data_IF_741010069737
#
_entry.id   IF_741010069737
#
_cell.length_a   1.000
_cell.length_b   1.000
_cell.length_c   1.000
_cell.angle_alpha   90.00
_cell.angle_beta   90.00
_cell.angle_gamma   90.00
#
_symmetry.space_group_name_H-M   'P 1'
#
loop_
_entity.id
_entity.type
_entity.pdbx_description
1 polymer ?
#
# COMPACT_ATOMS: atom_id res chain seq x y z
N UNK A 1 -28.92 -10.11 -38.08
CA UNK A 1 -27.84 -10.56 -37.15
C UNK A 1 -26.98 -9.45 -36.42
N UNK A 2 -27.96 -9.02 -35.16
CA UNK A 2 -27.17 -8.13 -34.50
C UNK A 2 -25.71 -8.66 -33.71
N UNK A 3 -25.00 -7.78 -34.78
CA UNK A 3 -23.45 -7.81 -33.77
C UNK A 3 -23.52 -7.25 -32.63
N UNK A 4 -23.74 -8.22 -31.58
CA UNK A 4 -23.07 -7.76 -29.91
C UNK A 4 -21.72 -7.30 -30.13
N UNK A 5 -21.64 -5.99 -29.82
CA UNK A 5 -20.31 -5.08 -29.43
C UNK A 5 -19.98 -6.19 -27.97
N UNK A 6 -18.46 -6.18 -28.38
CA UNK A 6 -17.75 -7.18 -27.40
C UNK A 6 -17.50 -5.67 -26.24
N UNK A 7 -18.02 -5.88 -25.21
CA UNK A 7 -17.50 -4.94 -24.08
C UNK A 7 -16.16 -5.07 -24.03
N UNK A 8 -15.22 -4.47 -24.43
CA UNK A 8 -13.94 -4.09 -24.17
C UNK A 8 -14.32 -3.56 -22.38
N UNK A 9 -13.11 -4.92 -21.88
CA UNK A 9 -12.95 -4.36 -20.47
C UNK A 9 -11.64 -3.04 -20.79
N UNK A 10 -11.88 -2.05 -20.56
CA UNK A 10 -11.10 -0.94 -19.99
C UNK A 10 -10.16 -1.33 -18.43
N UNK A 11 -9.24 -1.12 -18.41
CA UNK A 11 -8.56 -0.73 -17.27
C UNK A 11 -8.52 0.69 -16.69
N UNK A 12 -9.09 0.69 -16.01
CA UNK A 12 -9.42 2.07 -15.37
C UNK A 12 -8.44 2.48 -14.41
N UNK A 13 -8.42 4.02 -14.05
CA UNK A 13 -7.43 4.40 -13.07
C UNK A 13 -7.95 3.91 -11.47
N UNK A 14 -8.90 3.89 -11.68
CA UNK A 14 -9.55 3.19 -10.41
C UNK A 14 -8.85 1.81 -10.05
N UNK A 15 -9.03 0.90 -11.17
CA UNK A 15 -8.14 -0.21 -10.61
C UNK A 15 -7.10 -0.39 -10.31
N UNK A 16 -6.23 0.41 -11.41
CA UNK A 16 -4.72 0.41 -10.93
C UNK A 16 -4.68 0.75 -9.37
N UNK A 17 -5.43 1.58 -8.82
CA UNK A 17 -5.51 2.21 -7.23
C UNK A 17 -5.69 0.93 -6.50
N UNK A 18 -6.82 0.09 -6.81
CA UNK A 18 -6.84 -1.27 -5.88
C UNK A 18 -5.48 -2.14 -6.52
N UNK A 19 -5.07 -2.41 -7.93
CA UNK A 19 -3.97 -3.10 -7.85
C UNK A 19 -2.44 -2.71 -6.87
N UNK A 20 -2.44 -1.34 -6.95
CA UNK A 20 -1.66 -0.88 -6.27
C UNK A 20 -1.56 -1.83 -4.63
N UNK A 21 -2.85 -1.45 -4.34
CA UNK A 21 -2.94 -1.64 -2.81
C UNK A 21 -2.78 -3.41 -2.35
N UNK A 22 -3.60 -3.98 -3.22
CA UNK A 22 -3.01 -5.29 -3.19
C UNK A 22 -1.67 -5.96 -3.38
N UNK A 23 -1.12 -5.22 -4.74
CA UNK A 23 0.47 -5.62 -4.81
C UNK A 23 1.68 -5.34 -3.88
N UNK A 24 1.22 -4.12 -2.84
CA UNK A 24 1.78 -3.78 -1.79
C UNK A 24 1.94 -4.54 -0.36
N UNK A 25 0.52 -4.67 -0.67
CA UNK A 25 -0.16 -6.26 0.82
C UNK A 25 0.67 -7.50 0.10
N UNK A 26 0.50 -7.61 -1.21
CA UNK A 26 1.16 -9.24 -1.65
C UNK A 26 2.40 -8.68 -1.25
N UNK A 27 3.59 -7.90 -1.48
CA UNK A 27 4.74 -7.50 -1.61
C UNK A 27 4.93 -7.98 -0.05
N UNK A 28 4.54 -7.58 1.22
CA UNK A 28 4.91 -7.11 2.33
C UNK A 28 4.51 -8.56 3.41
N UNK A 29 3.85 -9.28 2.50
CA UNK A 29 3.42 -10.84 2.98
C UNK A 29 4.57 -11.96 2.65
N UNK A 30 4.84 -11.66 1.08
CA UNK A 30 6.15 -12.11 0.88
C UNK A 30 7.75 -11.97 1.30
N UNK A 31 7.66 -10.79 1.26
CA UNK A 31 8.88 -10.49 2.79
C UNK A 31 8.55 -11.35 4.13
N UNK A 32 7.54 -10.61 4.33
CA UNK A 32 7.39 -11.38 5.81
C UNK A 32 7.87 -13.15 5.71
N UNK A 33 7.14 -13.49 4.82
CA UNK A 33 7.06 -15.23 4.52
C UNK A 33 8.77 -15.70 4.66
N UNK A 34 9.41 -14.39 3.92
CA UNK A 34 11.01 -15.39 3.76
C UNK A 34 11.37 -15.01 5.00
N UNK A 35 10.92 -14.09 6.12
CA UNK A 35 11.23 -14.05 7.04
C UNK A 35 12.75 -13.05 6.86
N UNK A 36 12.61 -11.89 5.68
CA UNK A 36 13.88 -11.29 5.66
C UNK A 36 13.05 -9.56 5.79
N UNK A 37 14.04 -8.81 6.35
CA UNK A 37 13.40 -7.23 6.36
C UNK A 37 13.70 -6.63 4.92
N UNK A 38 12.45 -6.04 4.64
CA UNK A 38 12.56 -4.70 3.51
C UNK A 38 14.06 -4.45 3.40
N UNK A 39 14.67 -3.96 4.14
CA UNK A 39 15.99 -2.89 4.24
C UNK A 39 17.12 -4.14 3.34
N UNK A 40 17.05 -5.54 4.07
CA UNK A 40 18.06 -6.27 3.56
C UNK A 40 17.58 -7.01 1.75
N UNK A 41 16.71 -6.17 1.44
CA UNK A 41 16.32 -6.90 -0.27
C UNK A 41 17.31 -6.29 -1.08
N UNK A 42 17.77 -7.23 -1.98
CA UNK A 42 18.59 -6.77 -2.93
C UNK A 42 17.73 -6.13 -4.03
N UNK A 43 18.54 -4.94 -4.81
CA UNK A 43 17.64 -4.59 -5.97
C UNK A 43 16.91 -5.55 -6.78
N UNK A 44 17.39 -6.54 -7.35
CA UNK A 44 16.72 -7.81 -8.02
C UNK A 44 16.20 -8.75 -7.15
N UNK A 45 16.01 -8.89 -6.09
CA UNK A 45 14.97 -9.98 -5.36
C UNK A 45 14.06 -8.47 -4.71
N UNK A 46 13.92 -7.66 -4.66
CA UNK A 46 12.65 -6.34 -4.86
C UNK A 46 11.93 -6.50 -5.87
N UNK A 47 12.44 -6.37 -6.83
CA UNK A 47 12.13 -6.05 -8.47
C UNK A 47 11.34 -7.66 -8.79
N UNK A 48 12.09 -8.85 -8.44
CA UNK A 48 11.42 -9.88 -8.74
C UNK A 48 10.07 -10.42 -7.83
N UNK A 49 10.50 -9.75 -6.65
CA UNK A 49 8.91 -9.88 -5.87
C UNK A 49 7.93 -9.18 -6.15
N UNK A 50 8.25 -7.94 -6.24
CA UNK A 50 7.15 -6.88 -7.17
C UNK A 50 6.46 -7.18 -8.48
N UNK A 51 7.30 -7.97 -9.47
CA UNK A 51 6.23 -7.98 -10.25
C UNK A 51 6.12 -9.33 -10.33
N UNK A 52 6.56 -10.35 -9.65
CA UNK A 52 5.70 -11.85 -9.33
C UNK A 52 4.34 -11.60 -8.77
N UNK A 53 4.13 -10.65 -7.86
CA UNK A 53 3.21 -10.21 -6.87
C UNK A 53 1.93 -9.39 -8.15
N UNK A 54 2.62 -8.59 -8.81
CA UNK A 54 1.81 -7.88 -9.82
C UNK A 54 1.02 -8.93 -11.08
N UNK A 55 1.82 -9.51 -11.43
CA UNK A 55 1.62 -10.64 -12.42
C UNK A 55 0.36 -11.42 -11.79
N UNK A 56 0.90 -12.57 -10.42
CA UNK A 56 -0.37 -12.97 -10.28
C UNK A 56 -1.95 -11.97 -9.82
N UNK A 57 -1.57 -10.74 -9.49
CA UNK A 57 -2.72 -10.04 -9.53
C UNK A 57 -3.65 -9.71 -10.65
N UNK A 58 -2.73 -9.38 -11.69
CA UNK A 58 -3.26 -8.95 -12.99
C UNK A 58 -3.50 -10.96 -13.48
N UNK A 59 -2.97 -11.75 -12.99
CA UNK A 59 -3.83 -12.82 -13.68
C UNK A 59 -5.06 -13.53 -13.16
N UNK A 60 -5.21 -12.88 -11.62
CA UNK A 60 -6.44 -12.66 -11.13
C UNK A 60 -8.21 -12.11 -11.24
N UNK A 61 -7.31 -11.05 -11.82
CA UNK A 61 -8.68 -9.81 -11.95
C UNK A 61 -8.81 -10.36 -13.33
N UNK A 62 -8.77 -10.96 -14.02
CA UNK A 62 -9.60 -11.20 -15.20
C UNK A 62 -8.58 -11.93 -16.39
N UNK A 63 -8.59 -13.36 -16.17
CA UNK A 63 -8.67 -14.35 -17.33
C UNK A 63 -8.84 -13.28 -19.06
N UNK A 64 -7.58 -13.58 -19.36
CA UNK A 64 -7.38 -12.92 -20.80
C UNK A 64 -7.64 -11.67 -21.24
N UNK A 65 -8.21 -11.28 -20.55
CA UNK A 65 -9.42 -9.99 -21.05
C UNK A 65 -8.27 -8.52 -21.15
N UNK A 66 -7.49 -8.54 -19.96
CA UNK A 66 -6.62 -7.68 -19.64
C UNK A 66 -5.55 -7.94 -20.22
N UNK A 67 -4.99 -9.08 -21.11
CA UNK A 67 -3.69 -8.94 -22.45
C UNK A 67 -4.32 -8.63 -23.58
N UNK A 68 -5.86 -8.33 -23.66
CA UNK A 68 -6.59 -8.33 -25.02
C UNK A 68 -6.37 -7.15 -25.55
N UNK A 69 -5.68 -5.98 -25.31
CA UNK A 69 -5.43 -5.03 -26.08
C UNK A 69 -4.05 -4.30 -25.78
N UNK A 70 -3.39 -3.44 -26.52
CA UNK A 70 -1.60 -2.44 -26.24
C UNK A 70 -2.25 -1.79 -25.11
N UNK A 71 -3.27 -1.12 -25.33
CA UNK A 71 -4.12 0.13 -24.17
C UNK A 71 -3.57 -0.82 -23.04
N UNK A 72 -4.21 -1.86 -22.03
CA UNK A 72 -4.43 -2.49 -21.31
C UNK A 72 -2.80 -2.86 -20.64
N UNK A 73 -2.03 -3.51 -21.46
CA UNK A 73 -0.66 -4.35 -21.76
C UNK A 73 0.26 -2.72 -21.07
N UNK A 74 0.31 -1.85 -21.97
CA UNK A 74 0.82 -0.58 -21.72
C UNK A 74 0.19 0.01 -19.92
N UNK A 75 -0.94 -0.24 -19.80
CA UNK A 75 -1.10 0.07 -18.34
C UNK A 75 -0.63 -1.04 -17.48
N UNK A 76 -0.48 -2.11 -17.36
CA UNK A 76 0.04 -3.27 -16.78
C UNK A 76 1.44 -2.91 -16.66
N UNK A 77 2.49 -2.18 -17.84
CA UNK A 77 3.86 -2.14 -17.64
C UNK A 77 3.93 -0.71 -16.84
N UNK A 78 3.09 -0.01 -17.12
CA UNK A 78 3.22 1.85 -16.46
C UNK A 78 3.09 0.89 -15.40
N UNK A 79 2.21 0.46 -14.34
CA UNK A 79 1.93 -0.10 -12.89
C UNK A 79 2.69 -0.95 -12.02
N UNK A 80 3.98 -1.55 -13.28
CA UNK A 80 5.15 -2.25 -12.72
C UNK A 80 6.41 -1.52 -12.65
N UNK A 81 6.31 -0.61 -13.34
CA UNK A 81 7.45 0.50 -13.38
C UNK A 81 7.04 1.43 -11.92
N UNK A 82 5.79 2.12 -11.81
CA UNK A 82 5.15 2.64 -10.30
C UNK A 82 5.23 2.25 -9.33
N UNK A 83 5.03 0.43 -9.32
CA UNK A 83 5.48 -0.78 -8.24
C UNK A 83 6.71 -0.94 -7.77
N UNK A 84 7.64 -0.94 -8.56
CA UNK A 84 9.25 -1.54 -8.34
C UNK A 84 9.35 0.04 -7.89
N UNK A 85 9.00 1.24 -8.22
CA UNK A 85 10.04 2.54 -7.21
C UNK A 85 8.96 2.83 -6.58
N UNK A 86 7.80 2.38 -5.88
CA UNK A 86 7.21 2.66 -4.69
C UNK A 86 8.05 1.42 -3.86
N UNK A 87 8.54 0.53 -3.88
CA UNK A 87 8.20 -0.47 -3.30
C UNK A 87 10.36 -0.05 -2.62
N UNK A 88 10.99 0.77 -4.07
CA UNK A 88 11.98 1.24 -3.60
C UNK A 88 12.14 2.09 -2.70
N UNK A 89 11.42 3.19 -2.75
CA UNK A 89 11.57 4.26 -2.10
C UNK A 89 10.85 4.12 -0.22
N UNK A 90 9.80 3.56 -0.73
CA UNK A 90 9.32 2.46 0.89
C UNK A 90 10.91 2.12 1.69
N UNK A 91 11.68 1.16 0.86
CA UNK A 91 13.00 0.40 1.38
C UNK A 91 13.87 1.60 2.20
N UNK A 92 13.85 2.48 0.96
CA UNK A 92 14.47 3.67 1.33
C UNK A 92 14.49 4.50 2.55
N UNK A 93 12.84 4.51 2.72
CA UNK A 93 12.54 5.50 4.01
C UNK A 93 12.77 4.33 4.95
N UNK A 94 12.61 3.30 4.78
CA UNK A 94 12.70 2.36 6.34
C UNK A 94 14.76 2.15 6.38
N UNK A 95 15.21 2.74 5.91
CA UNK A 95 16.47 3.09 6.22
C UNK A 95 17.10 3.77 6.68
N UNK A 96 16.56 4.60 6.44
CA UNK A 96 16.09 5.63 7.57
C UNK A 96 15.64 6.18 9.08
N UNK A 97 15.10 4.86 9.30
CA UNK A 97 14.40 5.04 10.76
C UNK A 97 14.56 3.47 11.39
N UNK A 98 13.70 3.79 12.72
CA UNK A 98 13.78 2.19 13.50
C UNK A 98 12.31 1.85 13.20
N UNK A 99 11.18 2.62 12.33
CA UNK A 99 9.94 2.36 12.01
C UNK A 99 10.46 0.78 11.09
N UNK A 100 9.44 0.16 11.73
CA UNK A 100 8.93 -1.60 10.52
C UNK A 100 7.62 -1.72 10.23
N UNK A 101 7.57 -2.30 8.99
CA UNK A 101 6.18 -2.06 8.83
C UNK A 101 5.36 -3.56 9.31
N UNK A 102 4.48 -3.21 10.26
CA UNK A 102 3.70 -4.38 11.14
C UNK A 102 2.32 -4.40 10.27
N UNK A 103 1.45 -3.85 9.44
CA UNK A 103 0.74 -4.77 9.35
C UNK A 103 0.63 -3.26 7.95
N UNK A 104 -0.34 -4.52 7.08
CA UNK A 104 -0.75 -4.03 5.68
C UNK A 104 -2.53 -4.41 5.66
N UNK A 105 -3.45 -3.40 4.72
CA UNK A 105 -4.70 -3.71 4.94
C UNK A 105 -5.17 -4.58 6.37
N UNK A 106 -4.97 -3.27 7.13
CA UNK A 106 -5.43 -3.74 8.59
C UNK A 106 -6.61 -3.42 8.71
N UNK A 107 -7.46 -4.46 9.29
CA UNK A 107 -8.93 -4.16 9.31
C UNK A 107 -9.05 -3.73 11.06
N UNK A 108 -10.07 -2.93 11.04
CA UNK A 108 -10.44 -2.61 12.28
C UNK A 108 -12.10 -2.07 12.47
N UNK A 109 -13.14 -2.03 13.29
CA UNK A 109 -14.15 -2.26 13.08
C UNK A 109 -15.27 -0.39 12.27
N UNK A 110 -13.82 -0.06 12.13
CA UNK A 110 -14.06 1.43 11.71
C UNK A 110 -13.99 1.48 10.17
N UNK A 111 -13.30 0.55 9.66
CA UNK A 111 -12.50 0.24 7.84
C UNK A 111 -10.78 -0.28 8.23
N UNK A 112 -10.32 0.05 6.91
CA UNK A 112 -9.19 -0.61 6.73
C UNK A 112 -8.22 0.40 6.50
N UNK A 113 -7.19 -0.19 7.24
CA UNK A 113 -5.72 0.80 7.22
C UNK A 113 -4.93 0.16 6.01
N UNK A 114 -4.32 1.03 5.09
CA UNK A 114 -3.07 0.76 4.22
C UNK A 114 -2.00 -0.02 4.92
N UNK A 115 -1.52 0.74 5.73
CA UNK A 115 -0.48 0.46 6.38
C UNK A 115 -0.16 0.78 7.64
N UNK A 116 -0.03 0.29 8.42
CA UNK A 116 1.24 0.25 10.00
C UNK A 116 2.40 0.00 10.51
N UNK A 117 3.10 1.03 10.92
CA UNK A 117 4.30 1.02 11.16
C UNK A 117 4.44 0.84 12.04
N UNK A 118 5.53 -0.11 13.41
CA UNK A 118 5.52 0.52 15.03
C UNK A 118 7.36 0.46 14.71
N UNK A 119 7.71 1.21 15.89
CA UNK A 119 8.88 0.96 16.71
C UNK A 119 8.58 0.61 18.07
N UNK A 120 9.33 -0.55 18.33
CA UNK A 120 9.65 -0.95 20.06
C UNK A 120 10.57 -0.02 20.11
N UNK A 121 10.30 0.11 21.40
CA UNK A 121 11.32 0.64 23.07
C UNK A 121 10.88 0.20 24.08
N UNK A 122 11.87 -0.07 25.11
CA UNK A 122 11.42 -1.49 26.27
C UNK A 122 10.23 -1.02 26.88
N UNK A 123 9.17 -0.09 27.09
CA UNK A 123 7.84 0.24 27.75
C UNK A 123 7.16 0.57 26.82
N UNK A 124 7.51 1.03 25.74
CA UNK A 124 6.53 1.59 24.62
C UNK A 124 6.30 1.01 23.20
N UNK A 125 5.13 1.70 22.38
CA UNK A 125 5.53 0.90 20.99
C UNK A 125 4.98 2.26 20.46
N UNK A 126 5.63 2.68 19.12
CA UNK A 126 5.14 4.29 18.35
C UNK A 126 4.38 3.50 17.35
N UNK A 127 3.02 4.15 17.34
CA UNK A 127 2.42 3.46 15.55
C UNK A 127 2.08 5.14 14.77
N UNK A 128 2.63 4.25 13.65
CA UNK A 128 2.49 5.45 12.48
C UNK A 128 1.98 4.39 11.27
N UNK A 129 0.67 5.49 11.14
CA UNK A 129 0.02 5.24 9.84
C UNK A 129 0.18 5.53 8.58
N UNK A 130 -0.13 4.83 7.69
CA UNK A 130 0.42 5.42 6.15
C UNK A 130 -0.81 4.78 5.69
N UNK A 131 -1.81 5.66 4.50
CA UNK A 131 -2.60 5.76 3.67
C UNK A 131 -1.91 6.23 2.18
N UNK A 132 -2.04 5.18 1.36
CA UNK A 132 -1.66 5.27 -0.03
C UNK A 132 -2.69 6.06 -1.05
N UNK A 133 -2.10 7.02 -1.81
CA UNK A 133 -2.93 7.60 -3.09
C UNK A 133 -2.05 7.44 -4.13
N UNK A 134 -3.13 7.29 -4.51
CA UNK A 134 -2.78 7.09 -6.33
C UNK A 134 -3.02 8.52 -7.24
N UNK A 135 -4.10 9.40 -6.34
CA UNK A 135 -4.20 11.06 -6.66
C UNK A 135 -3.52 11.84 -5.96
N UNK A 136 -3.59 13.20 -6.37
CA UNK A 136 -2.86 14.29 -5.66
C UNK A 136 -3.67 14.77 -4.42
N UNK A 137 -3.42 13.89 -3.48
CA UNK A 137 -4.07 14.40 -1.77
C UNK A 137 -2.89 14.66 -1.24
N UNK A 138 -3.37 15.86 -0.36
CA UNK A 138 -2.43 16.39 0.72
C UNK A 138 -3.39 16.95 1.79
N UNK A 139 -2.38 16.59 2.72
CA UNK A 139 -3.03 16.92 4.07
C UNK A 139 -2.98 18.66 4.70
N UNK A 140 -4.58 18.63 4.83
CA UNK A 140 -4.71 19.95 5.37
C UNK A 140 -5.52 20.17 6.88
N UNK A 141 -4.73 20.86 7.34
CA UNK A 141 -4.62 20.95 8.66
C UNK A 141 -6.41 21.76 9.15
N UNK A 142 -6.56 22.90 7.99
CA UNK A 142 -7.90 23.73 8.06
C UNK A 142 -9.00 22.42 8.15
N UNK A 143 -8.72 21.79 6.48
CA UNK A 143 -9.74 20.46 6.60
C UNK A 143 -10.08 19.35 7.78
N UNK A 144 -8.52 19.26 8.15
CA UNK A 144 -8.78 18.36 9.20
C UNK A 144 -10.17 19.03 10.90
N UNK A 145 -9.59 20.51 10.63
CA UNK A 145 -10.10 21.24 11.95
C UNK A 145 -11.33 21.27 11.75
N UNK A 146 -12.11 21.31 10.16
CA UNK A 146 -13.41 21.15 9.93
C UNK A 146 -14.26 19.58 9.95
N UNK A 147 -13.15 19.24 10.27
CA UNK A 147 -13.82 17.59 9.68
C UNK A 147 -13.95 16.91 8.84
N UNK A 148 -13.56 17.17 7.81
CA UNK A 148 -13.44 16.97 6.17
C UNK A 148 -12.37 16.14 5.94
N UNK A 149 -11.38 15.94 6.71
CA UNK A 149 -10.21 14.60 6.59
C UNK A 149 -10.02 14.08 7.86
N UNK A 150 -10.99 13.34 8.15
CA UNK A 150 -10.82 12.57 9.64
C UNK A 150 -10.63 11.21 9.37
N UNK A 151 -10.17 10.72 8.04
CA UNK A 151 -10.49 9.54 8.05
C UNK A 151 -8.80 8.96 8.18
N UNK A 152 -7.68 9.61 8.05
CA UNK A 152 -6.45 9.14 9.09
C UNK A 152 -6.42 9.72 10.65
N UNK A 153 -7.08 10.17 11.33
CA UNK A 153 -7.45 10.11 12.90
C UNK A 153 -8.09 9.18 13.44
N UNK A 154 -8.69 8.18 12.64
CA UNK A 154 -9.74 7.33 12.79
C UNK A 154 -9.05 6.00 12.39
N UNK A 155 -7.96 5.99 11.26
CA UNK A 155 -7.10 5.09 11.21
C UNK A 155 -5.97 4.90 12.61
N UNK A 156 -5.60 5.79 12.98
CA UNK A 156 -5.41 6.23 13.87
C UNK A 156 -5.37 5.54 15.14
N UNK A 157 -6.67 6.14 15.52
CA UNK A 157 -7.44 5.58 16.91
C UNK A 157 -7.36 3.99 16.77
N UNK A 158 -7.97 3.58 15.16
CA UNK A 158 -8.17 2.21 14.92
C UNK A 158 -6.66 1.20 15.47
N UNK A 159 -5.72 2.00 14.66
CA UNK A 159 -4.54 0.93 14.84
C UNK A 159 -3.77 1.10 16.14
N UNK A 160 -3.89 2.30 17.01
CA UNK A 160 -3.31 2.24 18.46
C UNK A 160 -4.17 0.76 19.22
N UNK A 161 -5.79 0.84 19.01
CA UNK A 161 -6.57 -0.25 19.38
C UNK A 161 -5.83 -1.30 19.16
N UNK A 162 -5.90 -1.71 17.94
CA UNK A 162 -5.44 -2.91 17.72
C UNK A 162 -3.80 -3.26 18.23
N UNK A 163 -2.50 -2.27 18.21
CA UNK A 163 -1.57 -2.58 18.93
C UNK A 163 -1.51 -2.59 20.38
N UNK A 164 -2.34 -2.19 21.03
CA UNK A 164 -2.52 -2.11 22.86
C UNK A 164 -3.20 -3.64 22.62
N UNK A 165 -3.44 -4.82 22.17
CA UNK A 165 -4.29 -5.90 22.29
C UNK A 165 -3.02 -6.44 22.04
N UNK A 166 -1.95 -6.35 21.07
CA UNK A 166 -0.94 -7.27 20.90
C UNK A 166 0.34 -6.51 21.93
N UNK A 167 -0.19 -5.83 22.46
CA UNK A 167 1.15 -5.03 23.56
C UNK A 167 0.33 -4.47 24.99
N UNK A 168 -0.45 -5.61 25.54
CA UNK A 168 -0.90 -5.32 26.66
C UNK A 168 -0.13 -4.58 27.33
N UNK A 169 0.93 -5.21 27.80
CA UNK A 169 1.95 -4.86 28.77
C UNK A 169 3.05 -3.25 28.49
N UNK A 170 2.37 -2.51 27.11
CA UNK A 170 3.54 -1.36 26.89
C UNK A 170 2.26 -0.34 26.42
N UNK A 171 2.80 1.13 26.84
CA UNK A 171 2.22 1.86 26.65
C UNK A 171 2.24 2.55 25.11
N UNK A 172 1.16 2.69 24.42
CA UNK A 172 1.23 2.99 22.85
C UNK A 172 0.82 4.11 22.41
N UNK A 173 1.63 4.73 21.82
CA UNK A 173 2.08 5.87 21.35
C UNK A 173 1.95 6.32 20.06
N UNK A 174 0.70 7.27 19.76
CA UNK A 174 0.87 7.60 18.29
C UNK A 174 2.39 8.52 17.56
N UNK A 175 2.65 8.39 16.66
CA UNK A 175 3.75 8.65 15.85
C UNK A 175 3.68 9.58 15.18
N UNK A 176 2.56 8.92 14.35
CA UNK A 176 2.17 9.96 12.97
C UNK A 176 1.43 9.43 12.35
N UNK A 177 0.72 10.48 11.53
CA UNK A 177 -0.15 10.05 10.09
C UNK A 177 0.41 10.60 9.10
N UNK A 178 0.52 9.87 8.00
CA UNK A 178 0.91 9.95 6.64
C UNK A 178 0.09 9.47 5.24
N UNK A 179 0.33 10.39 4.20
CA UNK A 179 -0.45 9.92 3.18
C UNK A 179 0.94 10.17 1.99
N UNK A 180 1.25 9.20 1.57
CA UNK A 180 1.91 8.33 0.49
C UNK A 180 1.71 8.35 -0.95
N UNK A 181 1.60 9.32 -1.60
CA UNK A 181 1.16 10.17 -3.21
C UNK A 181 2.32 9.00 -3.94
N UNK A 182 1.58 7.53 -4.58
CA UNK A 182 2.02 6.69 -5.23
C UNK A 182 2.20 7.80 -6.70
N UNK A 183 3.47 8.01 -7.17
CA UNK A 183 3.33 9.06 -8.36
C UNK A 183 3.96 8.17 -9.65
N UNK A 184 3.66 8.27 -11.04
CA UNK A 184 4.33 7.80 -12.05
C UNK A 184 5.30 8.71 -12.11
N UNK A 185 6.95 8.89 -11.78
CA UNK A 185 8.18 9.26 -12.42
C UNK A 185 8.26 10.06 -13.44
N UNK A 186 7.34 9.26 -14.34
CA UNK A 186 7.81 9.60 -15.77
C UNK A 186 6.81 10.56 -16.70
N UNK A 187 5.62 11.70 -15.30
CA UNK A 187 5.21 13.08 -16.12
C UNK A 187 5.74 13.49 -15.42
#
# INVERSE_FOLDING_TARGET
>A
MKLTERVEYEFKPMDMGNVMHEALESFAEEVRKRGMKWTELTEQERNEIADRCLDNIVADYGNTVLKSSARNEYMIERTRRILRRTVWALQKQLEQGEFQPEGFEVTFGGGRIDRVDIMEDQNKVYVKVIDYKTGNTSFDLVYLYHGLQLQLMIYLDGALRVEQKKYPDKEIIPAGVFYYNIKDPMI
#
